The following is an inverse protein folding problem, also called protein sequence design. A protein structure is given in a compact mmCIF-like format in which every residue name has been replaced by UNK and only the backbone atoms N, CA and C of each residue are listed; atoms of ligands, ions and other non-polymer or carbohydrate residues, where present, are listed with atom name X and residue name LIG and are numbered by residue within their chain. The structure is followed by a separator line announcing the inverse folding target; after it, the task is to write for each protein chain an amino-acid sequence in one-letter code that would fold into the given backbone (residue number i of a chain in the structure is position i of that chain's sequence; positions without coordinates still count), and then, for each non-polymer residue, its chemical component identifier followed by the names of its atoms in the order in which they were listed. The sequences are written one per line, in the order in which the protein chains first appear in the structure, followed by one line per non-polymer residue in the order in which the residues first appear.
data_IF_365553777567
#
_entry.id   IF_365553777567
#
_cell.length_a   1.000
_cell.length_b   1.000
_cell.length_c   1.000
_cell.angle_alpha   90.00
_cell.angle_beta   90.00
_cell.angle_gamma   90.00
#
_symmetry.space_group_name_H-M   'P 1'
#
loop_
_entity.id
_entity.type
_entity.pdbx_description
1 polymer ?
#
# COMPACT_ATOMS: atom_id res chain seq x y z
N UNK A 1 -19.83 15.58 10.74
CA UNK A 1 -17.79 15.75 10.51
C UNK A 1 -18.13 16.61 9.29
N UNK A 2 -16.99 17.26 9.67
CA UNK A 2 -16.71 18.34 8.54
C UNK A 2 -16.43 18.02 7.03
N UNK A 3 -15.82 18.71 6.56
CA UNK A 3 -15.05 18.33 5.18
C UNK A 3 -13.92 17.17 5.72
N UNK A 4 -13.05 18.37 6.15
CA UNK A 4 -11.51 18.40 6.26
C UNK A 4 -11.28 16.62 7.53
N UNK A 5 -12.21 16.45 8.43
CA UNK A 5 -12.29 15.16 9.29
C UNK A 5 -12.79 14.30 8.13
N UNK A 6 -13.48 14.40 7.39
CA UNK A 6 -14.20 12.98 6.26
C UNK A 6 -12.93 12.80 5.43
N UNK A 7 -12.27 13.42 4.69
CA UNK A 7 -11.07 13.29 4.24
C UNK A 7 -9.53 12.60 4.97
N UNK A 8 -9.87 12.95 6.52
CA UNK A 8 -8.54 12.45 7.26
C UNK A 8 -8.44 11.08 7.55
N UNK A 9 -10.57 10.70 7.39
CA UNK A 9 -10.85 9.29 7.66
C UNK A 9 -10.62 8.40 6.07
N UNK A 10 -10.67 9.34 5.14
CA UNK A 10 -10.47 8.50 3.70
C UNK A 10 -8.90 8.64 4.09
N UNK A 11 -7.35 9.21 4.26
CA UNK A 11 -6.65 8.54 4.62
C UNK A 11 -6.42 8.01 5.48
N UNK A 12 -6.73 7.55 6.63
CA UNK A 12 -6.63 6.92 7.65
C UNK A 12 -7.38 5.57 6.70
N UNK A 13 -8.09 5.28 6.07
CA UNK A 13 -8.78 4.16 5.69
C UNK A 13 -7.86 3.62 4.39
N UNK A 14 -7.69 4.19 3.77
CA UNK A 14 -6.21 4.54 2.78
C UNK A 14 -4.97 3.57 3.54
N UNK A 15 -4.53 4.19 4.48
CA UNK A 15 -3.44 4.09 5.03
C UNK A 15 -3.60 2.38 5.96
N UNK A 16 -4.71 1.79 5.85
CA UNK A 16 -5.41 0.67 6.75
C UNK A 16 -5.72 -0.30 5.78
N UNK A 17 -5.78 0.03 4.48
CA UNK A 17 -5.54 -0.73 2.95
C UNK A 17 -4.21 -1.34 2.78
N UNK A 18 -3.30 -0.48 2.58
CA UNK A 18 -1.75 -0.59 2.66
C UNK A 18 -1.20 -1.41 4.02
N UNK A 19 -1.51 -1.72 4.80
CA UNK A 19 -1.42 -2.04 6.25
C UNK A 19 -1.66 -3.45 5.89
N UNK A 20 -2.75 -4.15 4.94
CA UNK A 20 -2.92 -5.60 5.18
C UNK A 20 -1.66 -6.33 4.09
N UNK A 21 -0.61 -5.33 2.83
CA UNK A 21 0.19 -5.69 2.46
C UNK A 21 0.68 -7.17 3.12
N UNK A 22 0.83 -7.96 2.19
CA UNK A 22 1.71 -9.29 1.87
C UNK A 22 2.60 -9.36 0.75
N UNK A 23 4.02 -9.88 1.02
CA UNK A 23 4.71 -9.83 0.32
C UNK A 23 5.61 -10.87 -0.08
N UNK A 24 5.56 -11.67 -1.24
CA UNK A 24 6.23 -12.31 -2.25
C UNK A 24 7.50 -12.19 -2.52
N UNK A 25 8.64 -12.80 -2.44
CA UNK A 25 9.25 -12.95 -3.39
C UNK A 25 9.04 -13.32 -4.73
N UNK A 26 9.29 -12.91 -6.00
CA UNK A 26 8.82 -13.45 -7.12
C UNK A 26 10.47 -13.62 -7.68
N UNK A 27 10.87 -14.81 -8.18
CA UNK A 27 11.93 -15.38 -8.83
C UNK A 27 12.83 -14.58 -10.43
N UNK A 28 11.13 -15.28 -11.09
CA UNK A 28 11.46 -14.47 -12.26
C UNK A 28 11.85 -13.41 -12.00
N UNK A 29 11.33 -12.38 -11.25
CA UNK A 29 11.14 -10.92 -11.85
C UNK A 29 12.62 -10.18 -10.40
N UNK A 30 13.04 -11.09 -10.00
CA UNK A 30 13.69 -10.77 -8.67
C UNK A 30 13.67 -9.68 -7.77
N UNK A 31 12.37 -9.27 -7.03
CA UNK A 31 11.92 -8.31 -6.74
C UNK A 31 10.63 -9.00 -6.06
N UNK A 32 10.68 -8.01 -4.86
CA UNK A 32 9.34 -8.31 -4.10
C UNK A 32 8.33 -8.25 -5.12
N UNK A 33 6.79 -9.03 -5.10
CA UNK A 33 5.31 -8.55 -5.58
C UNK A 33 4.86 -8.25 -4.24
N UNK A 34 4.14 -7.19 -4.15
CA UNK A 34 2.98 -7.10 -3.28
C UNK A 34 1.38 -7.13 -3.43
N UNK A 35 0.95 -7.76 -2.08
CA UNK A 35 -0.33 -7.64 -2.91
C UNK A 35 -1.24 -7.30 -1.79
N UNK A 36 -2.50 -7.00 -1.60
CA UNK A 36 -3.50 -6.64 -0.76
C UNK A 36 -4.61 -7.09 -0.71
N UNK A 37 -5.49 -7.24 0.42
CA UNK A 37 -6.29 -7.15 1.32
C UNK A 37 -7.35 -6.17 1.79
N UNK A 38 -7.31 -5.36 0.35
CA UNK A 38 -8.31 -3.96 0.27
C UNK A 38 -9.89 -3.90 0.92
N UNK A 39 -10.81 -2.86 1.99
CA UNK A 39 -11.85 -3.03 2.31
C UNK A 39 -11.97 -1.50 1.85
N UNK A 40 -11.57 -0.12 1.02
CA UNK A 40 -11.64 0.69 0.76
C UNK A 40 -11.56 1.38 -0.45
N UNK A 41 -10.32 1.34 -0.92
CA UNK A 41 -9.42 1.60 -2.26
C UNK A 41 -8.94 -0.03 -3.08
N UNK A 42 -9.09 0.85 -4.58
CA UNK A 42 -8.49 0.06 -5.19
C UNK A 42 -6.60 0.39 -5.23
N UNK A 43 -6.13 -0.79 -4.61
CA UNK A 43 -4.66 -0.19 -4.25
C UNK A 43 -3.53 -0.38 -5.21
N UNK A 44 -3.94 -1.25 -6.21
CA UNK A 44 -2.69 -1.82 -7.34
C UNK A 44 -2.56 -0.24 -8.44
N UNK A 45 -4.20 0.37 -8.49
CA UNK A 45 -4.56 1.74 -9.80
C UNK A 45 -3.48 2.55 -8.70
N UNK A 46 -3.91 2.73 -7.48
CA UNK A 46 -3.64 3.59 -6.80
C UNK A 46 -1.80 3.68 -6.81
N UNK A 47 -1.24 2.92 -6.86
CA UNK A 47 0.23 2.32 -6.77
C UNK A 47 0.62 2.73 -8.23
N UNK A 48 0.23 2.85 -9.44
CA UNK A 48 0.78 2.86 -10.69
C UNK A 48 0.84 4.03 -11.13
N UNK A 49 -0.75 4.94 -10.53
CA UNK A 49 -0.97 6.42 -11.39
C UNK A 49 -0.57 6.94 -10.02
N UNK A 50 -0.09 6.93 -8.88
CA UNK A 50 0.72 7.73 -8.14
C UNK A 50 2.40 7.50 -7.78
N UNK A 51 2.88 6.72 -8.16
CA UNK A 51 4.55 5.82 -8.26
C UNK A 51 4.58 6.16 -7.00
N UNK A 52 3.80 4.76 -5.98
CA UNK A 52 3.79 4.74 -4.56
C UNK A 52 5.18 3.99 -4.26
N UNK A 53 5.55 4.19 -3.34
CA UNK A 53 6.65 3.44 -2.87
C UNK A 53 6.31 2.29 -1.75
N UNK A 54 5.61 1.21 -2.10
CA UNK A 54 5.07 0.09 -1.74
C UNK A 54 5.63 0.15 -0.19
N UNK A 55 6.80 -0.40 0.14
CA UNK A 55 8.05 -0.71 1.35
C UNK A 55 7.59 0.20 1.85
N UNK A 56 7.32 1.63 2.21
CA UNK A 56 7.86 2.89 2.88
C UNK A 56 6.19 3.54 2.74
N UNK A 57 5.29 2.83 2.73
CA UNK A 57 4.13 3.92 2.95
C UNK A 57 3.23 3.77 4.04
N UNK A 58 3.50 5.08 4.58
CA UNK A 58 2.97 5.61 5.50
C UNK A 58 1.52 6.73 6.24
N UNK A 59 1.02 7.32 6.81
CA UNK A 59 -0.04 7.58 6.94
C UNK A 59 0.18 8.84 6.08
N UNK A 60 1.49 9.80 6.45
CA UNK A 60 1.51 10.87 5.79
C UNK A 60 1.42 10.83 4.14
N UNK A 61 1.71 9.79 3.46
CA UNK A 61 1.93 9.44 2.24
C UNK A 61 0.42 9.17 1.98
N UNK A 62 -0.52 8.91 2.62
CA UNK A 62 -2.22 8.67 2.17
C UNK A 62 -2.52 9.70 2.43
N UNK A 63 -2.38 10.73 3.44
CA UNK A 63 -3.15 11.83 2.90
C UNK A 63 -2.42 12.96 2.11
N UNK A 64 -1.15 12.67 1.74
CA UNK A 64 -0.34 13.38 0.06
C UNK A 64 -1.32 12.72 -0.96
N UNK A 65 -1.59 11.03 -0.81
CA UNK A 65 -2.56 11.07 -2.01
C UNK A 65 -3.89 11.66 -2.15
N UNK A 66 -4.63 11.50 -0.94
CA UNK A 66 -5.95 11.70 -0.62
C UNK A 66 -5.98 13.28 -1.42
N UNK A 67 -4.59 14.34 -1.18
CA UNK A 67 -4.67 15.67 -1.38
C UNK A 67 -4.79 15.42 -2.50
N UNK A 68 -3.98 14.78 -3.38
CA UNK A 68 -4.35 14.92 -4.93
C UNK A 68 -4.88 14.44 -5.69
N UNK A 69 -5.58 12.97 -4.78
CA UNK A 69 -7.38 13.03 -5.21
C UNK A 69 -8.65 14.33 -5.35
N UNK A 70 -8.54 14.96 -4.20
CA UNK A 70 -8.33 16.38 -3.94
C UNK A 70 -8.44 17.11 -4.78
N UNK A 71 -7.78 17.27 -5.64
CA UNK A 71 -6.98 18.47 -6.54
C UNK A 71 -6.09 19.48 -6.27
N UNK A 72 -4.72 18.85 -4.96
CA UNK A 72 -4.10 19.88 -4.34
C UNK A 72 -3.07 19.43 -4.48
N UNK A 73 -1.78 19.91 -4.49
CA UNK A 73 -1.05 19.68 -3.87
C UNK A 73 0.00 18.74 -3.07
N UNK A 74 -0.73 19.41 -1.61
CA UNK A 74 -0.33 19.55 -0.29
C UNK A 74 -1.27 19.31 0.32
N UNK A 75 -1.61 18.22 1.71
CA UNK A 75 -2.40 18.52 2.23
C UNK A 75 -2.54 19.78 3.30
N UNK A 76 -1.85 20.28 3.31
CA UNK A 76 -1.58 21.41 4.09
C UNK A 76 -2.74 22.83 3.27
N UNK A 77 -2.99 22.82 1.97
CA UNK A 77 -3.54 23.99 1.44
C UNK A 77 -4.82 23.54 1.82
N UNK A 78 -5.67 22.02 2.42
CA UNK A 78 -7.27 22.12 2.37
C UNK A 78 -7.44 23.30 3.68
N UNK A 79 -6.46 23.31 4.76
CA UNK A 79 -6.63 24.25 6.01
C UNK A 79 -6.41 25.98 5.38
N UNK A 80 -6.18 26.51 4.81
CA UNK A 80 -6.21 27.63 3.90
C UNK A 80 -7.25 27.91 2.72
N UNK A 81 -7.47 26.94 2.75
CA UNK A 81 -8.57 27.61 1.36
C UNK A 81 -9.70 27.80 1.88
N UNK A 82 -10.36 28.35 0.83
CA UNK A 82 -11.78 28.94 0.77
C UNK A 82 -12.49 28.09 0.88
N UNK A 83 -13.84 28.39 1.09
CA UNK A 83 -14.81 27.31 0.97
C UNK A 83 -14.91 26.84 0.22
N UNK A 84 -14.98 27.47 -1.00
CA UNK A 84 -15.68 26.74 -2.28
C UNK A 84 -14.51 25.96 -2.82
N UNK A 85 -13.57 26.20 -2.56
CA UNK A 85 -12.14 25.10 -2.64
C UNK A 85 -12.09 24.25 -2.14
N UNK A 86 -12.29 24.33 -0.66
CA UNK A 86 -13.15 22.32 -0.11
C UNK A 86 -14.10 21.99 -0.75
N UNK A 87 -15.01 23.34 -1.20
CA UNK A 87 -16.33 21.97 -1.33
C UNK A 87 -16.03 21.59 -3.37
N UNK A 88 -14.96 22.45 -4.05
CA UNK A 88 -14.53 21.83 -5.42
C UNK A 88 -14.18 20.82 -4.93
N UNK A 89 -13.14 20.60 -3.77
CA UNK A 89 -12.08 19.54 -3.42
C UNK A 89 -13.17 18.29 -3.13
N UNK A 90 -13.89 18.37 -2.27
CA UNK A 90 -14.43 17.06 -2.11
C UNK A 90 -15.23 16.70 -2.96
N UNK A 91 -16.39 17.38 -4.33
CA UNK A 91 -16.93 16.83 -5.39
C UNK A 91 -15.44 16.33 -6.40
N UNK A 92 -14.42 16.88 -6.93
CA UNK A 92 -13.60 16.22 -7.38
C UNK A 92 -13.44 14.59 -6.96
N UNK A 93 -13.06 14.49 -4.99
CA UNK A 93 -12.91 13.19 -4.61
C UNK A 93 -14.24 12.34 -4.68
N UNK A 94 -14.75 12.81 -4.43
CA UNK A 94 -16.83 12.31 -4.80
C UNK A 94 -16.93 11.56 -6.07
N UNK A 95 -16.34 12.34 -6.97
CA UNK A 95 -17.21 12.20 -8.15
C UNK A 95 -16.12 12.00 -9.10
N UNK A 96 -14.45 11.14 -8.77
CA UNK A 96 -13.95 10.80 -9.79
C UNK A 96 -14.07 9.85 -10.78
N UNK A 97 -15.29 9.24 -11.04
CA UNK A 97 -15.53 8.43 -11.57
C UNK A 97 -15.98 9.34 -13.16
N UNK A 98 -16.63 10.88 -12.57
CA UNK A 98 -16.81 11.41 -13.59
C UNK A 98 -15.63 12.41 -14.46
N UNK A 99 -14.87 12.65 -13.62
CA UNK A 99 -13.58 13.37 -13.89
C UNK A 99 -12.60 13.48 -12.80
N UNK A 100 -11.18 12.32 -13.53
CA UNK A 100 -10.14 13.21 -12.85
C UNK A 100 -9.21 14.35 -12.85
N UNK A 101 -8.83 14.12 -11.57
CA UNK A 101 -8.19 15.99 -11.37
C UNK A 101 -7.03 16.34 -12.32
N UNK A 102 -6.44 15.10 -12.94
CA UNK A 102 -5.68 16.09 -13.92
C UNK A 102 -6.37 16.36 -15.22
N UNK A 103 -7.55 16.02 -15.58
CA UNK A 103 -8.44 15.99 -16.68
C UNK A 103 -8.96 17.32 -16.50
N UNK A 104 -9.54 17.86 -15.28
CA UNK A 104 -10.12 18.53 -14.26
C UNK A 104 -9.42 19.92 -14.60
N UNK A 105 -7.96 20.12 -14.29
CA UNK A 105 -6.79 21.11 -14.40
C UNK A 105 -6.45 21.28 -15.74
N UNK A 106 -5.95 20.39 -16.43
CA UNK A 106 -6.44 20.53 -18.01
C UNK A 106 -7.60 21.75 -18.49
N UNK A 107 -8.79 21.16 -18.50
CA UNK A 107 -9.93 22.10 -18.29
C UNK A 107 -9.77 23.32 -18.50
N UNK A 108 -9.21 23.60 -16.51
CA UNK A 108 -9.14 24.99 -16.04
C UNK A 108 -8.01 25.52 -16.93
N UNK A 109 -6.88 24.95 -17.09
CA UNK A 109 -5.75 25.75 -18.15
C UNK A 109 -5.94 26.13 -19.63
N UNK A 110 -6.68 25.37 -20.01
CA UNK A 110 -7.00 25.73 -20.99
C UNK A 110 -8.34 26.75 -21.19
N UNK A 111 -9.29 27.03 -20.46
CA UNK A 111 -9.58 28.06 -20.42
C UNK A 111 -9.36 29.08 -19.80
N UNK A 112 -8.21 29.43 -19.13
CA UNK A 112 -7.52 30.06 -18.50
C UNK A 112 -6.47 31.00 -19.61
N UNK A 113 -6.04 30.40 -20.17
CA UNK A 113 -4.96 29.73 -21.10
C UNK A 113 -5.75 30.97 -22.60
N UNK A 114 -6.80 30.26 -23.22
CA UNK A 114 -7.53 30.49 -24.05
C UNK A 114 -7.97 32.09 -23.92
N UNK A 115 -8.54 32.08 -23.11
CA UNK A 115 -9.22 33.51 -22.35
C UNK A 115 -8.40 34.72 -21.91
N UNK A 116 -6.82 34.21 -21.44
CA UNK A 116 -5.98 35.39 -20.77
C UNK A 116 -6.30 35.39 -19.72
N UNK A 117 -7.53 34.66 -18.58
CA UNK A 117 -8.08 34.75 -17.43
C UNK A 117 -7.52 34.29 -16.61
N UNK A 118 -7.48 34.07 -15.02
CA UNK A 118 -7.52 33.78 -14.05
C UNK A 118 -8.72 33.48 -13.44
N UNK A 119 -9.03 32.13 -13.38
CA UNK A 119 -10.53 31.72 -12.62
C UNK A 119 -10.15 31.64 -10.78
N UNK A 120 -11.12 32.93 -10.11
CA UNK A 120 -11.42 32.30 -8.88
C UNK A 120 -11.91 30.98 -8.35
N UNK A 121 -11.45 30.31 -7.35
CA UNK A 121 -12.54 29.57 -6.50
C UNK A 121 -13.90 29.14 -6.82
N UNK A 122 -14.46 30.01 -6.40
CA UNK A 122 -15.87 30.56 -6.60
C UNK A 122 -16.42 30.21 -8.32
N UNK A 123 -15.91 30.89 -9.04
CA UNK A 123 -15.77 30.38 -10.41
C UNK A 123 -15.33 28.91 -10.55
N UNK A 124 -14.27 28.55 -10.38
CA UNK A 124 -14.30 26.69 -11.01
C UNK A 124 -14.64 26.48 -10.35
N UNK A 125 -15.40 26.47 -8.37
CA UNK A 125 -16.83 25.96 -8.60
C UNK A 125 -17.96 25.45 -9.21
N UNK A 126 -17.81 26.33 -9.63
CA UNK A 126 -19.74 26.91 -10.56
C UNK A 126 -19.56 26.15 -11.85
N UNK A 127 -18.10 25.94 -12.66
CA UNK A 127 -17.86 25.76 -13.95
C UNK A 127 -18.13 23.73 -13.25
N UNK A 128 -17.56 23.34 -12.38
CA UNK A 128 -17.52 21.91 -12.02
C UNK A 128 -18.65 21.40 -11.53
N UNK A 129 -19.62 22.45 -10.78
CA UNK A 129 -20.91 21.66 -11.03
C UNK A 129 -21.95 21.92 -12.14
N UNK A 130 -21.66 22.76 -12.57
CA UNK A 130 -22.34 22.84 -13.81
C UNK A 130 -22.37 21.94 -15.11
N UNK A 131 -20.46 21.81 -15.50
CA UNK A 131 -20.24 20.79 -16.34
C UNK A 131 -20.53 19.16 -16.22
N UNK A 132 -19.87 18.99 -15.07
CA UNK A 132 -18.95 17.66 -14.75
C UNK A 132 -20.35 17.02 -13.91
N UNK A 133 -20.91 17.89 -12.80
CA UNK A 133 -22.25 17.42 -12.03
C UNK A 133 -23.49 17.25 -12.91
N UNK A 134 -23.89 18.55 -13.09
CA UNK A 134 -24.94 18.42 -13.94
C UNK A 134 -25.28 18.31 -15.07
N UNK A 135 -24.19 18.22 -15.77
CA UNK A 135 -24.29 17.86 -16.98
C UNK A 135 -24.50 16.34 -17.67
N UNK A 136 -24.46 16.12 -19.14
CA UNK A 136 -24.70 15.01 -18.98
C UNK A 136 -22.94 14.46 -19.72
N UNK A 137 -22.21 13.20 -19.19
CA UNK A 137 -21.30 12.55 -19.00
C UNK A 137 -20.87 11.65 -20.27
N UNK A 138 -20.25 11.56 -21.27
CA UNK A 138 -20.31 10.35 -22.15
C UNK A 138 -18.62 9.47 -21.96
N UNK A 139 -18.08 9.92 -21.26
CA UNK A 139 -16.72 9.36 -20.41
C UNK A 139 -16.96 9.46 -18.58
N UNK A 140 -16.46 7.96 -18.77
CA UNK A 140 -16.59 7.61 -17.25
C UNK A 140 -15.16 7.19 -17.00
N UNK A 141 -14.70 7.20 -15.91
CA UNK A 141 -13.39 7.08 -15.02
C UNK A 141 -13.24 5.65 -13.94
N UNK A 142 -12.35 4.96 -14.28
CA UNK A 142 -12.37 3.75 -12.84
C UNK A 142 -11.98 4.46 -11.99
N UNK A 143 -12.89 4.66 -11.13
CA UNK A 143 -12.82 5.04 -9.57
C UNK A 143 -11.63 4.99 -8.73
N UNK A 144 -11.13 5.35 -7.91
CA UNK A 144 -9.90 4.44 -7.18
C UNK A 144 -10.60 3.67 -5.73
N UNK A 145 -11.97 4.10 -5.63
CA UNK A 145 -12.69 3.68 -4.27
C UNK A 145 -13.17 1.63 -5.12
N UNK A 146 -13.16 1.13 -3.96
CA UNK A 146 -13.55 -0.34 -4.16
C UNK A 146 -15.06 -0.14 -3.55
N UNK A 147 -16.28 -0.09 -4.68
CA UNK A 147 -17.56 -0.29 -4.87
C UNK A 147 -18.13 -1.49 -3.92
N UNK A 148 -18.96 -1.54 -2.92
CA UNK A 148 -19.30 -2.99 -2.14
C UNK A 148 -20.49 -4.10 -3.29
N UNK A 149 -19.85 -3.69 -4.81
CA UNK A 149 -20.40 -4.88 -5.84
C UNK A 149 -19.08 -5.16 -6.77
N UNK A 150 -17.35 -4.62 -5.95
CA UNK A 150 -16.40 -4.64 -6.86
C UNK A 150 -15.95 -5.96 -5.91
N UNK A 151 -16.09 -6.93 -5.72
CA UNK A 151 -15.56 -8.49 -5.37
C UNK A 151 -15.53 -8.60 -6.86
N UNK A 152 -15.08 -8.00 -7.72
CA UNK A 152 -14.47 -8.79 -8.92
C UNK A 152 -12.77 -8.89 -8.98
N UNK A 153 -12.70 -10.58 -8.74
CA UNK A 153 -11.43 -10.60 -9.85
C UNK A 153 -10.51 -10.01 -10.24
N UNK A 154 -9.83 -9.65 -10.16
CA UNK A 154 -8.51 -9.16 -10.92
C UNK A 154 -8.23 -10.27 -11.91
N UNK A 155 -8.33 -10.88 -12.81
CA UNK A 155 -8.33 -11.75 -13.37
C UNK A 155 -6.72 -11.31 -13.97
N UNK A 156 -5.50 -11.33 -12.61
CA UNK A 156 -4.17 -11.40 -13.36
C UNK A 156 -4.27 -12.16 -14.96
N UNK A 157 -3.64 -11.47 -16.13
CA UNK A 157 -3.32 -12.16 -16.93
C UNK A 157 -2.34 -13.42 -16.58
N UNK A 158 -2.93 -14.84 -16.84
CA UNK A 158 -2.26 -15.55 -16.20
C UNK A 158 -0.67 -15.66 -17.17
N UNK A 159 0.56 -14.58 -16.52
CA UNK A 159 1.93 -14.97 -17.32
C UNK A 159 1.99 -15.82 -17.76
N UNK A 160 2.17 -16.08 -18.91
CA UNK A 160 3.18 -17.11 -19.27
C UNK A 160 3.88 -18.16 -18.55
N UNK A 161 3.97 -19.60 -18.24
CA UNK A 161 4.98 -20.16 -17.96
C UNK A 161 6.37 -20.04 -18.74
N UNK A 162 6.77 -19.01 -18.19
CA UNK A 162 8.48 -18.93 -18.82
C UNK A 162 9.31 -19.84 -18.15
N UNK A 163 9.73 -20.81 -18.47
CA UNK A 163 10.92 -21.95 -18.78
C UNK A 163 11.57 -21.86 -17.55
N UNK A 164 12.24 -22.69 -17.26
CA UNK A 164 13.45 -22.91 -16.74
C UNK A 164 14.89 -22.26 -16.74
N UNK A 165 14.72 -21.58 -14.99
CA UNK A 165 16.29 -21.22 -14.95
C UNK A 165 16.51 -22.45 -13.71
N UNK A 166 17.39 -22.67 -13.74
CA UNK A 166 17.91 -23.70 -12.36
C UNK A 166 18.85 -22.65 -11.59
N UNK A 167 18.04 -22.42 -10.56
CA UNK A 167 17.96 -22.63 -8.92
C UNK A 167 18.77 -23.14 -8.63
N UNK A 168 19.83 -22.97 -7.32
CA UNK A 168 20.38 -23.58 -6.45
C UNK A 168 19.46 -24.33 -5.61
N UNK A 169 19.45 -25.80 -4.91
CA UNK A 169 18.65 -26.68 -4.38
C UNK A 169 19.62 -26.57 -3.06
N UNK A 170 18.61 -26.53 -2.14
CA UNK A 170 19.18 -26.86 -0.42
C UNK A 170 18.60 -28.29 -0.06
N UNK A 171 20.00 -28.77 -0.37
CA UNK A 171 19.72 -30.42 -0.13
C UNK A 171 19.94 -31.38 1.50
N UNK A 172 20.28 -30.57 2.06
CA UNK A 172 20.88 -30.41 3.47
C UNK A 172 21.05 -29.61 4.85
N UNK A 173 20.93 -29.83 5.69
CA UNK A 173 21.10 -28.93 6.99
C UNK A 173 22.04 -29.03 7.88
N UNK A 174 22.79 -28.56 8.29
CA UNK A 174 22.91 -27.15 8.44
C UNK A 174 22.88 -26.47 7.23
N UNK A 175 22.42 -25.55 6.93
CA UNK A 175 22.73 -24.45 5.73
C UNK A 175 25.03 -24.43 5.41
N UNK A 176 24.94 -24.28 4.85
CA UNK A 176 26.72 -23.64 3.87
C UNK A 176 26.99 -22.22 4.60
N UNK A 177 28.02 -22.06 5.38
CA UNK A 177 28.43 -20.66 5.91
C UNK A 177 27.65 -19.60 4.75
N UNK A 178 28.05 -19.40 3.36
CA UNK A 178 27.60 -18.41 2.65
C UNK A 178 25.76 -18.26 2.54
N UNK A 179 25.47 -19.33 1.96
CA UNK A 179 24.21 -19.82 2.28
C UNK A 179 23.30 -18.88 3.73
N UNK A 180 23.93 -19.63 4.58
CA UNK A 180 23.14 -19.28 6.18
C UNK A 180 23.76 -17.89 6.32
N UNK A 181 24.06 -17.29 5.73
CA UNK A 181 24.55 -15.62 6.10
C UNK A 181 23.92 -15.12 5.30
N UNK A 182 23.64 -15.35 4.25
CA UNK A 182 22.30 -14.59 3.60
C UNK A 182 21.40 -14.64 4.06
N UNK A 183 20.28 -15.90 4.56
CA UNK A 183 19.18 -16.28 4.84
C UNK A 183 18.75 -15.23 6.26
N UNK A 184 20.28 -15.32 7.14
CA UNK A 184 19.87 -14.59 8.37
C UNK A 184 19.75 -13.01 8.12
N UNK A 185 20.67 -12.57 6.86
CA UNK A 185 20.29 -11.25 6.66
C UNK A 185 18.95 -10.94 5.77
N UNK A 186 18.70 -11.44 5.06
CA UNK A 186 17.31 -11.59 4.88
C UNK A 186 16.17 -11.85 5.77
N UNK A 187 16.55 -12.50 6.85
CA UNK A 187 15.27 -12.62 8.00
C UNK A 187 15.71 -11.42 8.91
N UNK A 188 16.65 -11.18 9.15
CA UNK A 188 16.38 -9.46 9.96
C UNK A 188 16.07 -8.58 9.54
N UNK A 189 16.40 -8.17 8.10
CA UNK A 189 15.75 -7.21 7.38
C UNK A 189 14.17 -7.14 6.82
N UNK A 190 13.80 -8.39 6.74
CA UNK A 190 12.31 -8.80 7.10
C UNK A 190 11.52 -8.46 8.33
N UNK A 191 12.34 -8.83 9.28
CA UNK A 191 11.67 -8.62 10.73
C UNK A 191 11.77 -7.25 11.14
N UNK A 192 12.74 -6.48 10.57
CA UNK A 192 12.35 -4.91 10.79
C UNK A 192 11.58 -4.32 10.20
N UNK A 193 11.66 -4.73 8.83
CA UNK A 193 10.26 -4.03 7.79
C UNK A 193 8.71 -4.37 8.46
N UNK A 194 8.71 -6.00 8.88
CA UNK A 194 7.52 -6.63 9.53
C UNK A 194 7.09 -5.54 10.63
N UNK A 195 8.18 -5.33 11.74
CA UNK A 195 7.87 -5.31 13.37
C UNK A 195 7.69 -3.28 12.99
N UNK A 196 8.32 -2.95 12.33
CA UNK A 196 7.62 -1.40 11.92
C UNK A 196 6.28 -1.04 11.38
N UNK A 197 5.71 -1.62 10.30
CA UNK A 197 4.86 -2.08 10.02
C UNK A 197 3.63 -2.33 11.63
N UNK A 198 3.93 -3.19 12.25
CA UNK A 198 2.72 -3.32 12.79
C UNK A 198 2.85 -3.00 14.51
N UNK A 199 3.88 -2.45 14.95
CA UNK A 199 3.95 -1.48 16.12
C UNK A 199 3.38 -1.68 17.07
N UNK A 200 4.13 -2.76 17.35
CA UNK A 200 3.19 -3.79 19.01
C UNK A 200 3.16 -3.14 20.08
N UNK A 201 2.62 -3.51 20.86
CA UNK A 201 1.77 -2.99 22.16
C UNK A 201 2.99 -2.56 23.10
N UNK A 202 4.18 -3.94 22.67
CA UNK A 202 5.45 -3.85 23.71
C UNK A 202 6.39 -4.19 22.71
N UNK A 203 7.19 -3.18 22.32
CA UNK A 203 8.11 -2.88 21.21
C UNK A 203 9.32 -3.75 21.88
N UNK A 204 9.86 -3.13 22.86
CA UNK A 204 11.15 -3.52 23.20
C UNK A 204 10.90 -4.86 23.46
N UNK A 205 9.98 -5.67 24.14
CA UNK A 205 10.09 -7.26 24.53
C UNK A 205 9.50 -7.66 23.71
N UNK A 206 9.03 -7.68 22.19
CA UNK A 206 9.07 -7.95 21.04
C UNK A 206 10.35 -8.04 20.30
N UNK A 207 10.83 -7.24 20.40
CA UNK A 207 12.23 -7.12 19.95
C UNK A 207 13.35 -7.83 20.67
N UNK A 208 13.42 -8.31 21.94
CA UNK A 208 14.21 -8.75 22.38
C UNK A 208 14.17 -10.41 22.46
N UNK A 209 12.53 -10.71 21.89
CA UNK A 209 12.20 -11.96 21.25
C UNK A 209 12.80 -12.92 20.31
N UNK A 210 13.20 -11.82 19.41
CA UNK A 210 13.42 -11.87 17.74
C UNK A 210 14.90 -12.99 17.65
N UNK A 211 15.02 -14.07 17.56
CA UNK A 211 16.38 -14.88 16.75
C UNK A 211 15.85 -15.47 15.44
N UNK A 212 16.74 -14.36 15.04
CA UNK A 212 17.09 -15.26 12.98
C UNK A 212 17.08 -16.40 13.16
N UNK A 213 18.07 -17.08 13.44
CA UNK A 213 18.53 -18.45 13.70
C UNK A 213 17.60 -19.35 13.74
N UNK A 214 17.39 -18.80 15.11
CA UNK A 214 15.94 -19.84 15.16
C UNK A 214 14.86 -20.08 14.40
N UNK A 215 14.32 -18.73 13.73
CA UNK A 215 13.38 -18.44 12.89
C UNK A 215 13.61 -19.62 11.72
N UNK A 216 15.13 -19.41 11.19
CA UNK A 216 15.41 -20.08 9.96
C UNK A 216 15.41 -21.65 10.02
N UNK A 217 16.28 -21.94 10.79
CA UNK A 217 15.99 -23.52 11.47
C UNK A 217 15.23 -24.16 11.66
N UNK A 218 14.51 -23.77 12.20
CA UNK A 218 12.70 -24.38 13.07
C UNK A 218 11.60 -24.15 12.09
N UNK A 219 11.64 -22.45 11.96
CA UNK A 219 10.14 -22.28 10.76
C UNK A 219 10.22 -22.15 9.41
N UNK A 220 11.30 -21.97 9.23
CA UNK A 220 11.81 -22.03 7.54
C UNK A 220 12.04 -23.32 7.29
N UNK A 221 13.21 -23.78 7.49
CA UNK A 221 14.30 -24.60 7.23
C UNK A 221 14.27 -25.54 7.96
N UNK A 222 12.73 -26.94 7.78
CA UNK A 222 12.99 -27.86 8.80
C UNK A 222 13.08 -29.59 7.29
N UNK A 223 13.95 -29.78 8.18
CA UNK A 223 14.58 -31.51 7.45
C UNK A 223 13.25 -32.01 6.44
N UNK A 224 11.61 -31.99 6.69
CA UNK A 224 10.86 -32.30 6.06
C UNK A 224 10.77 -31.63 4.79
N UNK A 225 11.10 -30.18 4.66
CA UNK A 225 10.74 -29.58 3.89
C UNK A 225 12.22 -29.65 2.32
N UNK A 226 12.90 -30.48 2.75
CA UNK A 226 14.15 -30.93 1.74
C UNK A 226 13.82 -32.20 0.85
N UNK A 227 14.17 -31.70 -0.35
CA UNK A 227 15.43 -30.86 -0.57
C UNK A 227 14.55 -29.58 -1.48
N UNK A 228 14.86 -28.26 -1.17
CA UNK A 228 14.20 -27.27 -1.47
C UNK A 228 14.69 -26.02 -2.26
N UNK A 229 13.77 -25.48 -3.13
CA UNK A 229 14.75 -24.66 -3.94
C UNK A 229 15.65 -23.25 -3.10
N UNK A 230 16.27 -22.82 -2.89
CA UNK A 230 16.93 -21.58 -2.18
C UNK A 230 16.29 -20.46 -2.49
N UNK A 231 16.29 -20.30 -3.97
CA UNK A 231 15.14 -18.60 -3.90
C UNK A 231 13.89 -18.92 -3.39
N UNK A 232 13.22 -19.53 -3.53
CA UNK A 232 12.04 -20.15 -3.10
C UNK A 232 11.68 -20.18 -0.98
N UNK A 233 13.11 -21.14 -0.88
CA UNK A 233 13.46 -20.99 0.73
C UNK A 233 13.54 -19.57 1.32
N UNK A 234 14.46 -19.00 0.79
CA UNK A 234 14.79 -17.13 0.79
C UNK A 234 13.01 -16.58 0.64
N UNK A 235 12.47 -16.47 -0.08
CA UNK A 235 10.79 -16.49 -0.60
C UNK A 235 9.96 -16.64 0.78
N UNK A 236 10.39 -17.77 1.46
CA UNK A 236 9.25 -17.99 3.00
C UNK A 236 9.67 -17.15 3.97
N UNK A 237 11.17 -16.83 3.90
CA UNK A 237 11.24 -15.39 4.93
C UNK A 237 10.09 -14.42 4.67
N UNK A 238 9.77 -14.22 4.10
CA UNK A 238 9.13 -12.54 3.75
C UNK A 238 7.66 -13.49 3.99
N UNK A 239 7.33 -14.43 3.63
CA UNK A 239 5.71 -14.94 3.72
C UNK A 239 5.30 -15.09 5.26
N UNK A 240 6.19 -15.88 6.18
CA UNK A 240 6.41 -16.68 7.11
C UNK A 240 6.17 -15.13 8.24
N UNK A 241 7.31 -14.30 8.08
CA UNK A 241 7.99 -13.30 8.97
C UNK A 241 6.34 -12.83 9.40
N UNK A 242 5.32 -11.90 8.97
CA UNK A 242 4.12 -11.30 9.37
C UNK A 242 3.42 -12.02 10.63
N UNK A 243 3.21 -13.23 10.45
CA UNK A 243 2.70 -14.16 11.17
C UNK A 243 3.67 -14.55 12.63
N UNK A 244 4.74 -14.72 12.52
CA UNK A 244 6.08 -14.77 13.31
C UNK A 244 6.19 -13.70 14.05
N UNK A 245 6.60 -12.49 13.80
CA UNK A 245 6.05 -11.37 14.44
C UNK A 245 4.69 -10.74 15.04
N UNK A 246 3.62 -11.15 14.50
CA UNK A 246 2.57 -11.54 15.60
C UNK A 246 2.15 -12.06 16.54
N UNK A 247 3.13 -13.89 16.32
CA UNK A 247 2.85 -14.50 17.69
C UNK A 247 4.37 -13.91 18.91
N UNK A 248 5.48 -13.40 18.18
CA UNK A 248 5.94 -12.58 19.18
C UNK A 248 5.79 -11.31 19.72
N UNK A 249 4.86 -10.91 19.32
CA UNK A 249 3.92 -9.45 20.03
C UNK A 249 2.86 -10.17 21.07
N UNK A 250 2.04 -11.05 20.74
CA UNK A 250 1.22 -11.69 21.68
C UNK A 250 1.90 -12.60 23.02
N UNK A 251 3.28 -13.28 22.22
CA UNK A 251 4.26 -13.49 23.46
C UNK A 251 3.83 -12.39 24.68
N UNK A 252 4.97 -11.19 24.05
CA UNK A 252 5.33 -10.17 24.89
C UNK A 252 4.03 -9.85 25.50
N UNK A 253 2.84 -9.30 25.35
CA UNK A 253 1.75 -9.04 25.79
C UNK A 253 1.53 -9.98 26.99
N UNK A 254 1.52 -11.36 26.94
CA UNK A 254 1.34 -11.99 27.69
C UNK A 254 2.29 -12.38 29.03
N UNK A 255 3.69 -11.77 28.63
CA UNK A 255 4.27 -11.77 29.40
C UNK A 255 4.76 -10.28 30.74
N UNK A 256 4.09 -9.56 29.84
CA UNK A 256 3.40 -8.22 30.64
C UNK A 256 2.22 -8.14 31.56
N UNK A 257 1.23 -9.24 31.21
CA UNK A 257 0.08 -9.40 31.88
C UNK A 257 0.31 -10.57 32.81
N UNK A 258 0.75 -11.26 32.82
CA UNK A 258 1.29 -12.30 33.47
C UNK A 258 2.93 -12.28 34.04
N UNK A 259 3.13 -11.20 34.87
CA UNK A 259 5.15 -11.35 34.87
C UNK A 259 5.02 -12.12 36.10
N UNK A 260 5.85 -13.14 35.90
CA UNK A 260 6.13 -14.16 36.82
C UNK A 260 6.77 -13.86 38.08
#
# INVERSE_FOLDING_TARGET
MTPIEYLKLQAKNLHKDFKTQTSSFNPKLRRNVYEYDPRFFKIDLLVDNFNINEENFKLGNAQHVIAKLCGLDKWTDLSKASPAKIELSILLYTNMERVEVRDWKEYVSRIETENKVKLDDEFRLQIFTEVFIEGEQDVYYDGYRLSKDDETEIEWEKDDAILGVPTAKISSLPLADNDREEFIKAANQSFERVFSRIEPDNPELTRSLWDAEKFIDEDILTPDRLPIDRDYALSMIDAFMVGYVIQLAAGADNQTEHPD
#
